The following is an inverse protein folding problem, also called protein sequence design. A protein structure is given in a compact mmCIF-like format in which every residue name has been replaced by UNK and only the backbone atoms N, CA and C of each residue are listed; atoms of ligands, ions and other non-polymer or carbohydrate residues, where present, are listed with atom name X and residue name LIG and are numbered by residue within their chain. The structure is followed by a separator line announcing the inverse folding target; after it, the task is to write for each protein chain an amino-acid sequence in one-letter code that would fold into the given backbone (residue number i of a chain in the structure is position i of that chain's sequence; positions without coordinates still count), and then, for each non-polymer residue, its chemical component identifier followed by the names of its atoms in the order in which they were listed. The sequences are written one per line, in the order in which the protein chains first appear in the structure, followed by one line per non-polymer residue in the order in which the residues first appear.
data_IF_952837585044
#
_entry.id   IF_952837585044
#
_cell.length_a   1.000
_cell.length_b   1.000
_cell.length_c   1.000
_cell.angle_alpha   90.00
_cell.angle_beta   90.00
_cell.angle_gamma   90.00
#
_symmetry.space_group_name_H-M   'P 1'
#
loop_
_entity.id
_entity.type
_entity.pdbx_description
1 polymer ?
#
# COMPACT_ATOMS: atom_id res chain seq x y z
N UNK A 1 34.82 11.90 16.99
CA UNK A 1 35.65 11.43 15.93
C UNK A 1 36.14 12.70 15.16
N UNK A 2 37.33 12.90 14.96
CA UNK A 2 37.34 13.77 13.87
C UNK A 2 36.83 13.47 12.57
N UNK A 3 36.58 13.68 11.59
CA UNK A 3 36.37 13.43 10.46
C UNK A 3 37.20 13.10 9.91
N UNK A 4 37.96 12.08 8.80
CA UNK A 4 39.06 11.21 8.16
C UNK A 4 39.67 12.93 7.33
N UNK A 5 40.65 12.96 7.20
CA UNK A 5 41.57 14.12 6.26
C UNK A 5 40.79 14.29 5.16
N UNK A 6 40.56 15.32 4.31
CA UNK A 6 39.76 14.86 3.12
C UNK A 6 40.06 14.50 1.84
N UNK A 7 41.81 14.12 1.71
CA UNK A 7 42.33 13.96 0.97
C UNK A 7 42.10 11.96 0.73
N UNK A 8 42.40 11.95 2.13
CA UNK A 8 41.33 9.99 1.91
C UNK A 8 40.49 9.87 1.65
N UNK A 9 39.24 10.83 1.98
CA UNK A 9 37.60 10.79 1.51
C UNK A 9 38.22 10.75 -0.32
N UNK A 10 38.66 11.89 -0.31
CA UNK A 10 38.41 12.41 -2.07
C UNK A 10 39.05 10.79 -2.95
N UNK A 11 40.45 10.50 -2.02
CA UNK A 11 40.90 9.19 -2.94
C UNK A 11 40.04 7.52 -2.87
N UNK A 12 39.14 7.41 -1.88
CA UNK A 12 38.04 6.68 -2.02
C UNK A 12 37.03 6.80 -2.50
N UNK A 13 36.51 7.88 -2.91
CA UNK A 13 35.24 8.30 -3.80
C UNK A 13 36.10 8.24 -5.06
N UNK A 14 36.92 8.95 -5.73
CA UNK A 14 37.45 8.58 -6.96
C UNK A 14 38.01 7.28 -7.34
N UNK A 15 37.79 6.14 -6.35
CA UNK A 15 37.96 4.81 -6.92
C UNK A 15 36.77 4.46 -7.60
N UNK A 16 35.55 5.07 -7.29
CA UNK A 16 34.23 4.74 -8.10
C UNK A 16 33.36 6.24 -8.92
N UNK A 17 34.11 7.20 -8.81
CA UNK A 17 33.64 8.37 -9.29
C UNK A 17 34.40 9.61 -9.78
N UNK A 18 34.36 9.53 -10.96
CA UNK A 18 35.65 10.52 -11.75
C UNK A 18 34.81 11.90 -10.98
N UNK A 19 35.19 12.56 -10.39
CA UNK A 19 35.37 14.05 -9.79
C UNK A 19 35.61 15.53 -10.66
N UNK A 20 34.28 15.85 -10.96
CA UNK A 20 34.16 16.89 -11.54
C UNK A 20 34.59 18.31 -10.76
N UNK A 21 33.61 18.31 -9.27
CA UNK A 21 33.68 19.53 -8.74
C UNK A 21 33.60 18.93 -7.28
N UNK A 22 34.56 19.20 -5.92
CA UNK A 22 34.46 18.95 -4.53
C UNK A 22 33.79 20.35 -3.86
N UNK A 23 32.43 20.01 -3.09
CA UNK A 23 31.93 21.29 -1.97
C UNK A 23 32.20 20.86 -0.52
N UNK A 24 32.88 21.39 0.00
CA UNK A 24 32.77 20.88 1.47
C UNK A 24 32.03 21.71 2.11
N UNK A 25 30.93 21.89 3.14
CA UNK A 25 29.74 22.44 3.27
C UNK A 25 30.28 22.15 4.99
N UNK A 26 30.27 23.26 5.80
CA UNK A 26 30.36 23.16 7.38
C UNK A 26 28.53 22.15 7.82
N UNK A 27 29.42 21.72 8.85
CA UNK A 27 27.94 19.93 8.50
C UNK A 27 26.96 20.58 9.37
N UNK A 28 26.71 21.49 10.05
CA UNK A 28 25.21 21.31 10.78
C UNK A 28 24.39 22.10 10.51
N UNK A 29 24.16 22.98 9.23
CA UNK A 29 23.05 23.24 8.28
C UNK A 29 22.14 21.92 7.20
N UNK A 30 22.97 21.02 6.92
CA UNK A 30 22.23 20.39 5.83
C UNK A 30 22.69 19.26 5.84
N UNK A 31 23.25 18.10 6.61
CA UNK A 31 23.07 17.23 6.96
C UNK A 31 24.20 16.30 6.48
N UNK A 32 24.82 16.58 5.78
CA UNK A 32 26.11 15.92 4.90
C UNK A 32 27.51 16.98 5.11
N UNK A 33 28.59 16.44 4.81
CA UNK A 33 29.68 17.38 5.18
C UNK A 33 30.66 17.54 3.46
N UNK A 34 30.57 16.35 2.71
CA UNK A 34 30.81 17.14 1.60
C UNK A 34 29.98 16.30 0.38
N UNK A 35 30.37 16.84 -0.82
CA UNK A 35 29.11 17.04 -1.84
C UNK A 35 30.27 16.64 -3.17
N UNK A 36 30.13 15.60 -3.95
CA UNK A 36 31.15 14.99 -5.15
C UNK A 36 29.84 15.25 -6.10
N UNK A 37 30.52 15.97 -7.35
CA UNK A 37 29.49 15.97 -8.67
C UNK A 37 30.99 15.52 -9.49
N UNK A 38 30.19 14.69 -10.39
CA UNK A 38 30.74 13.81 -11.29
C UNK A 38 30.25 13.09 -11.99
N UNK A 39 30.91 11.71 -12.58
CA UNK A 39 30.49 10.41 -12.70
C UNK A 39 30.68 9.50 -12.34
N UNK A 40 29.79 8.43 -12.15
CA UNK A 40 30.77 7.07 -11.71
C UNK A 40 31.22 6.09 -13.04
N UNK A 41 32.49 5.57 -12.69
CA UNK A 41 33.19 5.17 -13.24
C UNK A 41 32.60 3.85 -14.21
N UNK A 42 31.64 3.32 -13.44
CA UNK A 42 31.06 1.73 -13.90
C UNK A 42 29.76 2.47 -13.94
N UNK A 43 28.89 1.59 -14.81
CA UNK A 43 27.63 1.77 -15.00
C UNK A 43 26.83 1.01 -14.17
N UNK A 44 26.84 0.25 -13.36
CA UNK A 44 26.42 -0.67 -12.41
C UNK A 44 26.30 0.12 -11.36
N UNK A 45 25.61 1.35 -10.46
CA UNK A 45 26.07 2.29 -9.64
C UNK A 45 25.86 1.44 -8.39
N UNK A 46 25.07 0.18 -7.93
CA UNK A 46 24.94 -0.67 -7.12
C UNK A 46 26.15 -1.08 -6.46
N UNK A 47 26.85 -1.67 -7.28
CA UNK A 47 28.51 -1.97 -7.13
C UNK A 47 29.30 -0.97 -6.87
N UNK A 48 29.39 -0.14 -7.51
CA UNK A 48 30.04 0.71 -7.07
C UNK A 48 29.46 1.70 -5.83
N UNK A 49 28.57 1.68 -5.36
CA UNK A 49 28.18 1.99 -3.75
C UNK A 49 28.27 1.10 -2.54
N UNK A 50 28.58 0.01 -2.75
CA UNK A 50 28.39 -0.92 -1.84
C UNK A 50 30.06 -1.03 -1.95
N UNK A 51 30.90 -0.80 -2.98
CA UNK A 51 32.98 -0.80 -2.25
C UNK A 51 32.74 0.91 -1.82
N UNK A 52 31.92 1.58 -1.88
CA UNK A 52 32.34 3.16 -1.44
C UNK A 52 32.03 2.84 -0.20
N UNK A 53 30.95 2.21 -0.05
CA UNK A 53 30.26 2.20 1.71
C UNK A 53 31.14 1.37 2.51
N UNK A 54 31.26 0.32 1.86
CA UNK A 54 32.46 -0.88 2.99
C UNK A 54 33.88 0.16 3.12
N UNK A 55 34.21 0.81 2.42
CA UNK A 55 35.40 1.93 2.52
C UNK A 55 34.95 2.46 3.60
N UNK A 56 33.95 3.23 3.74
CA UNK A 56 33.31 4.56 4.07
C UNK A 56 33.25 4.05 5.86
N UNK A 57 32.54 2.90 5.98
CA UNK A 57 32.00 2.19 6.89
C UNK A 57 32.88 2.54 8.44
N UNK A 58 34.52 2.16 8.33
CA UNK A 58 35.12 2.06 9.05
C UNK A 58 35.36 3.68 10.13
N UNK A 59 34.75 4.50 9.07
CA UNK A 59 34.77 6.53 9.18
C UNK A 59 33.63 6.91 10.20
N UNK A 60 32.27 5.67 9.94
CA UNK A 60 30.82 5.93 10.11
C UNK A 60 30.35 6.86 9.48
N UNK A 61 30.84 6.71 7.76
CA UNK A 61 30.35 7.31 7.11
C UNK A 61 29.39 6.89 6.25
N UNK A 62 28.46 7.62 5.60
CA UNK A 62 27.16 7.19 4.58
C UNK A 62 26.85 7.69 3.33
N UNK A 63 27.67 7.10 1.80
CA UNK A 63 27.69 7.79 1.00
C UNK A 63 25.80 8.00 0.19
N UNK A 64 25.84 8.67 -0.32
CA UNK A 64 24.05 9.03 -0.57
C UNK A 64 24.36 9.48 -2.06
N UNK A 65 23.78 8.49 -3.05
CA UNK A 65 24.06 8.80 -4.34
C UNK A 65 22.42 9.27 -5.04
N UNK A 66 22.87 10.84 -5.21
CA UNK A 66 21.65 11.55 -6.10
C UNK A 66 21.86 11.95 -8.03
N UNK A 67 21.01 12.27 -8.19
CA UNK A 67 20.44 12.73 -9.33
C UNK A 67 20.43 14.13 -9.12
N UNK A 68 21.25 15.23 -9.79
CA UNK A 68 20.62 16.86 -9.37
C UNK A 68 20.96 17.70 -11.02
N UNK A 69 20.04 17.99 -11.69
CA UNK A 69 20.03 18.80 -13.39
C UNK A 69 20.86 17.63 -13.79
N UNK A 70 20.69 16.82 -14.00
CA UNK A 70 21.19 15.25 -14.77
C UNK A 70 22.77 14.80 -14.68
N UNK A 71 23.13 15.41 -13.75
CA UNK A 71 24.32 15.10 -12.85
C UNK A 71 24.39 14.15 -11.43
N UNK A 72 25.26 13.28 -12.13
CA UNK A 72 25.66 12.40 -10.52
C UNK A 72 26.27 13.19 -9.27
N UNK A 73 25.41 12.80 -8.35
CA UNK A 73 26.13 13.67 -6.88
C UNK A 73 26.45 12.58 -5.83
N UNK A 74 27.23 12.72 -5.08
CA UNK A 74 27.55 11.45 -4.03
C UNK A 74 27.83 13.25 -2.88
N UNK A 75 26.96 12.56 -1.72
CA UNK A 75 26.86 13.33 -0.95
C UNK A 75 27.65 11.75 -0.08
N UNK A 76 28.31 13.03 1.45
CA UNK A 76 29.03 12.09 2.24
C UNK A 76 27.97 12.68 3.75
N UNK A 77 27.76 11.59 4.31
CA UNK A 77 26.05 12.10 5.62
C UNK A 77 27.13 11.27 7.09
N UNK A 78 27.08 11.56 7.96
CA UNK A 78 27.04 10.58 9.24
C UNK A 78 26.38 9.51 8.97
N UNK A 79 26.63 8.35 9.23
CA UNK A 79 26.35 7.13 9.56
C UNK A 79 24.83 7.21 10.78
N UNK A 80 24.09 7.33 10.36
CA UNK A 80 22.95 6.91 11.48
C UNK A 80 22.88 5.79 12.24
N UNK A 81 22.93 5.81 14.03
CA UNK A 81 22.96 4.36 14.36
C UNK A 81 21.73 3.65 14.02
N UNK A 82 22.01 2.26 14.51
CA UNK A 82 21.22 1.24 14.33
C UNK A 82 19.52 1.55 15.00
N UNK A 83 18.66 1.11 14.22
CA UNK A 83 17.15 1.52 14.98
C UNK A 83 17.26 0.61 16.10
N UNK A 84 16.84 1.05 17.32
CA UNK A 84 16.54 -0.08 18.08
C UNK A 84 15.54 -1.49 18.19
N UNK A 85 15.25 -2.25 18.54
CA UNK A 85 14.60 -3.07 18.46
C UNK A 85 13.15 -2.64 19.18
N UNK A 86 11.87 -3.61 18.58
CA UNK A 86 10.26 -3.09 19.26
C UNK A 86 10.49 -4.19 20.12
N UNK A 87 9.27 -3.52 21.14
CA UNK A 87 9.15 -4.78 22.18
C UNK A 87 7.70 -5.31 21.16
N UNK A 88 8.05 -6.87 21.33
CA UNK A 88 6.80 -7.48 20.30
C UNK A 88 5.24 -7.65 21.19
N UNK A 89 5.72 -7.53 22.32
CA UNK A 89 4.42 -7.28 23.01
C UNK A 89 3.57 -6.29 22.61
N UNK A 90 3.60 -4.59 22.37
CA UNK A 90 2.81 -4.13 21.45
C UNK A 90 2.33 -4.25 20.79
N UNK A 91 3.29 -4.99 19.45
CA UNK A 91 2.52 -5.71 17.92
C UNK A 91 1.11 -6.89 18.44
N UNK A 92 1.70 -7.62 19.56
CA UNK A 92 0.81 -8.79 19.88
C UNK A 92 -0.36 -8.14 20.53
N UNK A 93 -0.36 -7.17 21.58
CA UNK A 93 -1.75 -6.10 22.05
C UNK A 93 -2.70 -5.42 21.15
N UNK A 94 -1.56 -4.90 20.28
CA UNK A 94 -2.59 -4.33 18.98
C UNK A 94 -3.08 -5.28 17.70
N UNK A 95 -2.78 -6.72 17.20
CA UNK A 95 -3.18 -7.69 16.99
C UNK A 95 -4.44 -7.78 17.47
N UNK A 96 -4.56 -8.87 18.80
CA UNK A 96 -5.50 -9.07 19.55
C UNK A 96 -6.57 -8.10 19.58
N UNK A 97 -6.18 -6.71 20.26
CA UNK A 97 -7.45 -5.66 19.83
C UNK A 97 -7.86 -5.61 18.22
N UNK A 98 -7.16 -5.65 17.41
CA UNK A 98 -7.92 -5.96 16.35
C UNK A 98 -8.67 -6.66 15.87
N UNK A 99 -8.19 -8.13 15.96
CA UNK A 99 -9.02 -9.33 16.03
C UNK A 99 -10.35 -8.82 16.90
N UNK A 100 -10.27 -8.80 17.81
CA UNK A 100 -12.19 -8.07 18.37
C UNK A 100 -12.32 -6.80 17.66
N UNK A 101 -11.53 -6.28 17.19
CA UNK A 101 -12.22 -4.61 16.17
C UNK A 101 -12.71 -5.59 15.00
N UNK A 102 -11.92 -6.18 14.42
CA UNK A 102 -12.87 -6.97 13.07
C UNK A 102 -13.74 -7.79 13.26
N UNK A 103 -14.12 -9.01 14.63
CA UNK A 103 -15.15 -9.88 14.43
C UNK A 103 -16.08 -9.00 15.37
N UNK A 104 -16.22 -7.96 15.72
CA UNK A 104 -16.78 -6.83 15.87
C UNK A 104 -17.82 -6.53 14.78
N UNK A 105 -17.29 -5.92 13.55
CA UNK A 105 -17.79 -5.34 12.61
C UNK A 105 -18.15 -6.63 11.78
N UNK A 106 -17.80 -7.52 11.75
CA UNK A 106 -18.26 -9.06 10.74
C UNK A 106 -19.24 -9.28 11.78
N UNK A 107 -19.67 -9.18 13.12
CA UNK A 107 -21.15 -9.66 13.72
C UNK A 107 -22.07 -9.82 13.62
N UNK A 108 -23.10 -10.40 13.02
CA UNK A 108 -24.51 -10.53 13.14
C UNK A 108 -25.09 -10.22 14.14
N UNK A 109 -26.22 -9.08 14.02
CA UNK A 109 -27.05 -8.54 14.76
C UNK A 109 -28.32 -9.26 14.74
N UNK A 110 -28.37 -10.36 16.06
CA UNK A 110 -29.68 -10.72 16.53
C UNK A 110 -30.88 -9.52 16.05
N UNK A 111 -31.74 -10.62 15.86
CA UNK A 111 -33.78 -10.02 15.39
C UNK A 111 -34.52 -11.01 15.51
N UNK A 112 -35.33 -10.39 16.67
CA UNK A 112 -35.30 -9.20 17.24
C UNK A 112 -34.40 -9.23 18.19
N UNK A 113 -34.03 -7.86 18.73
CA UNK A 113 -32.92 -7.73 19.52
C UNK A 113 -33.91 -8.33 21.14
N UNK A 114 -33.09 -8.53 22.05
CA UNK A 114 -33.61 -8.71 23.47
C UNK A 114 -33.62 -7.46 23.93
N UNK A 115 -35.46 -7.23 24.83
CA UNK A 115 -35.80 -6.43 25.52
C UNK A 115 -34.60 -5.79 26.75
N UNK A 116 -34.14 -6.50 27.49
CA UNK A 116 -33.42 -6.56 28.74
C UNK A 116 -32.34 -6.38 28.11
N UNK A 117 -31.50 -5.39 29.40
CA UNK A 117 -29.78 -5.27 28.80
C UNK A 117 -29.03 -5.99 28.93
N UNK A 118 -29.53 -7.18 30.04
CA UNK A 118 -28.45 -8.31 30.04
C UNK A 118 -28.87 -9.12 28.58
N UNK A 119 -30.01 -9.41 28.04
CA UNK A 119 -29.72 -10.23 26.96
C UNK A 119 -29.24 -9.04 25.74
N UNK A 120 -29.36 -8.03 25.97
CA UNK A 120 -28.50 -7.39 24.25
C UNK A 120 -27.28 -7.33 24.59
N UNK A 121 -26.32 -7.25 26.07
CA UNK A 121 -25.36 -7.68 25.93
C UNK A 121 -24.56 -9.25 25.99
N UNK A 122 -25.05 -10.41 26.36
CA UNK A 122 -25.28 -11.68 25.73
C UNK A 122 -25.55 -12.00 24.49
N UNK A 123 -25.95 -11.13 23.92
CA UNK A 123 -26.63 -11.07 22.26
C UNK A 123 -25.37 -10.74 21.84
N UNK A 124 -24.80 -9.05 21.88
CA UNK A 124 -23.46 -9.05 21.28
C UNK A 124 -22.49 -9.46 21.93
N UNK A 125 -22.10 -9.89 22.70
CA UNK A 125 -21.05 -10.74 23.19
C UNK A 125 -21.20 -12.02 22.24
N UNK A 126 -22.43 -13.37 22.31
CA UNK A 126 -22.28 -14.37 21.07
C UNK A 126 -22.44 -13.68 19.97
N UNK A 127 -22.91 -12.36 19.16
CA UNK A 127 -22.81 -11.94 18.07
C UNK A 127 -21.25 -11.93 17.38
N UNK A 128 -20.62 -11.24 18.43
CA UNK A 128 -19.16 -10.99 17.90
C UNK A 128 -18.44 -12.13 17.93
N UNK A 129 -18.71 -13.65 18.53
CA UNK A 129 -18.07 -14.57 17.77
C UNK A 129 -18.71 -15.15 16.45
N UNK A 130 -19.26 -14.95 15.75
CA UNK A 130 -20.05 -15.10 14.30
C UNK A 130 -19.34 -14.44 13.59
N UNK A 131 -18.60 -13.27 13.72
CA UNK A 131 -17.88 -12.49 13.05
C UNK A 131 -16.60 -13.22 12.80
N UNK A 132 -16.21 -14.12 13.24
CA UNK A 132 -15.06 -15.25 13.05
C UNK A 132 -14.52 -15.42 11.80
N UNK A 133 -15.65 -15.51 10.74
CA UNK A 133 -14.88 -16.29 9.44
C UNK A 133 -14.32 -14.70 8.47
N UNK A 134 -15.04 -13.55 8.80
CA UNK A 134 -14.76 -12.46 8.15
C UNK A 134 -13.15 -11.75 9.15
N UNK A 135 -13.31 -11.78 10.08
CA UNK A 135 -11.97 -11.41 10.65
C UNK A 135 -11.14 -12.14 10.20
N UNK A 136 -11.15 -13.64 10.48
CA UNK A 136 -9.75 -14.60 10.13
C UNK A 136 -9.69 -14.28 8.52
N UNK A 137 -10.50 -13.98 7.78
CA UNK A 137 -10.21 -13.62 6.29
C UNK A 137 -9.39 -12.42 5.93
N UNK A 138 -9.73 -11.46 6.55
CA UNK A 138 -9.85 -9.96 6.45
C UNK A 138 -8.24 -9.67 6.87
N UNK A 139 -7.86 -10.24 8.16
CA UNK A 139 -6.87 -10.49 9.07
C UNK A 139 -5.41 -11.00 8.18
N UNK A 140 -5.80 -12.29 7.66
CA UNK A 140 -5.34 -13.22 6.99
C UNK A 140 -4.56 -12.58 5.80
N UNK A 141 -5.29 -11.94 5.26
CA UNK A 141 -5.02 -10.83 3.80
C UNK A 141 -3.76 -9.64 4.12
N UNK A 142 -4.75 -8.95 5.27
CA UNK A 142 -4.18 -7.95 5.96
C UNK A 142 -2.46 -8.68 6.43
N UNK A 143 -2.32 -9.30 7.08
CA UNK A 143 -1.21 -10.38 7.37
C UNK A 143 -0.47 -10.39 6.45
N UNK A 144 -0.92 -11.26 5.03
CA UNK A 144 -0.16 -12.02 4.38
C UNK A 144 0.67 -10.35 3.72
N UNK A 145 0.18 -9.34 3.58
CA UNK A 145 0.80 -8.40 2.92
C UNK A 145 1.70 -7.80 3.78
N UNK A 146 1.33 -7.39 4.58
CA UNK A 146 2.83 -6.59 5.12
C UNK A 146 3.57 -7.94 5.87
N UNK A 147 3.77 -9.27 5.81
CA UNK A 147 4.44 -10.35 5.62
C UNK A 147 5.43 -10.65 4.52
N UNK A 148 4.80 -10.06 3.31
CA UNK A 148 5.44 -10.05 2.00
C UNK A 148 6.54 -8.74 2.46
N UNK A 149 5.98 -7.89 2.84
CA UNK A 149 7.26 -6.38 2.91
C UNK A 149 8.07 -7.18 4.01
N UNK A 150 7.97 -7.36 5.01
CA UNK A 150 8.51 -8.21 5.60
C UNK A 150 9.90 -8.83 5.60
N UNK A 151 9.20 -10.10 4.86
CA UNK A 151 10.18 -10.94 4.30
C UNK A 151 11.04 -10.20 3.06
N UNK A 152 10.82 -9.54 2.34
CA UNK A 152 11.34 -8.84 1.18
C UNK A 152 12.57 -7.95 2.15
N UNK A 153 11.71 -6.98 3.06
CA UNK A 153 13.02 -6.29 3.94
C UNK A 153 13.78 -7.00 4.45
N UNK A 154 13.68 -8.37 5.27
CA UNK A 154 14.75 -9.05 5.81
C UNK A 154 15.49 -10.44 4.47
N UNK A 155 15.18 -10.64 3.52
CA UNK A 155 15.92 -10.75 2.87
C UNK A 155 16.72 -9.67 1.91
N UNK A 156 16.43 -8.40 1.90
CA UNK A 156 17.30 -7.40 1.30
C UNK A 156 17.94 -6.47 2.47
N UNK A 157 18.01 -7.37 3.98
CA UNK A 157 18.51 -7.14 4.83
C UNK A 157 18.57 -5.62 5.59
N UNK A 158 17.32 -4.85 5.00
CA UNK A 158 16.73 -3.82 5.39
C UNK A 158 15.95 -4.03 6.75
N UNK A 159 16.31 -3.17 7.80
CA UNK A 159 15.46 -3.35 8.94
C UNK A 159 14.31 -2.98 8.93
N UNK A 160 13.57 -3.25 9.40
CA UNK A 160 12.04 -3.44 9.41
C UNK A 160 11.19 -4.09 10.89
N UNK A 161 9.67 -3.17 11.25
CA UNK A 161 9.19 -3.80 12.34
C UNK A 161 8.34 -5.14 12.05
N UNK A 162 7.91 -5.94 12.37
CA UNK A 162 6.73 -6.57 12.63
C UNK A 162 5.76 -6.34 12.29
N UNK A 163 4.48 -6.10 11.72
CA UNK A 163 3.09 -5.77 11.84
C UNK A 163 2.38 -4.68 12.96
N UNK A 164 1.71 -3.45 12.66
CA UNK A 164 1.43 -2.98 13.68
C UNK A 164 -0.50 -3.10 12.62
N UNK A 165 -0.97 -3.89 13.41
CA UNK A 165 -2.57 -3.79 13.07
C UNK A 165 -2.71 -2.61 14.48
N UNK A 166 -4.11 -1.92 13.24
CA UNK A 166 -4.81 -1.31 14.06
C UNK A 166 -6.09 -0.97 14.26
N UNK A 167 -6.70 -1.45 15.53
CA UNK A 167 -7.99 -1.61 15.43
C UNK A 167 -8.70 0.19 15.06
N UNK A 168 -10.11 -0.36 14.77
CA UNK A 168 -11.09 0.62 14.36
C UNK A 168 -12.54 0.43 14.37
N UNK A 169 -12.55 -0.10 15.62
CA UNK A 169 -14.11 -1.27 15.59
C UNK A 169 -15.39 0.11 14.98
N UNK A 170 -15.58 1.02 14.84
CA UNK A 170 -16.31 1.50 14.37
C UNK A 170 -16.32 1.83 13.17
N UNK A 171 -15.37 1.33 12.09
CA UNK A 171 -15.63 0.89 10.25
C UNK A 171 -16.27 0.07 9.78
N UNK A 172 -16.30 -0.38 8.92
CA UNK A 172 -17.06 -1.31 7.96
C UNK A 172 -16.41 -2.52 7.97
N UNK A 173 -14.95 -2.42 8.39
CA UNK A 173 -13.87 -3.47 8.37
C UNK A 173 -13.21 -3.90 9.89
N UNK A 174 -13.87 -2.92 10.73
CA UNK A 174 -13.23 -2.89 11.81
C UNK A 174 -11.79 -2.77 12.24
N UNK A 175 -11.07 -2.34 11.07
CA UNK A 175 -9.02 -1.67 10.94
C UNK A 175 -9.16 -1.18 10.07
N UNK A 176 -8.02 -0.16 10.55
CA UNK A 176 -7.40 1.15 9.77
C UNK A 176 -6.61 0.26 8.67
N UNK A 177 -6.47 -1.05 8.93
CA UNK A 177 -5.08 -1.89 8.61
C UNK A 177 -4.34 -2.27 9.10
N UNK A 178 -2.84 -2.64 8.45
CA UNK A 178 -1.85 -3.16 9.05
C UNK A 178 -0.57 -2.71 7.97
N UNK A 179 0.50 -2.17 9.57
CA UNK A 179 1.89 -1.66 8.47
C UNK A 179 2.74 -1.94 9.10
N UNK A 180 3.82 -2.16 8.21
CA UNK A 180 5.48 -2.18 9.07
C UNK A 180 5.94 -0.87 8.76
N UNK A 181 6.65 -0.34 9.24
CA UNK A 181 7.75 0.20 9.99
C UNK A 181 8.60 0.02 9.16
N UNK A 182 9.44 0.51 8.35
CA UNK A 182 11.19 0.53 7.50
C UNK A 182 11.08 1.58 8.63
N UNK A 183 12.63 0.64 8.82
CA UNK A 183 13.60 2.00 10.06
C UNK A 183 15.18 2.05 9.19
N UNK A 184 15.61 1.14 8.10
CA UNK A 184 16.04 1.42 7.42
C UNK A 184 15.89 2.02 6.29
N UNK A 185 16.50 3.41 5.64
CA UNK A 185 16.74 3.38 3.90
C UNK A 185 17.19 2.30 3.20
N UNK A 186 16.30 1.99 2.19
CA UNK A 186 16.94 0.37 1.36
C UNK A 186 18.19 1.24 0.61
N UNK A 187 19.30 -0.28 0.32
CA UNK A 187 20.50 0.77 -0.30
C UNK A 187 20.02 1.01 -1.81
N UNK A 188 19.45 0.58 -2.40
CA UNK A 188 18.78 1.18 -3.80
C UNK A 188 17.74 1.28 -4.17
N UNK A 189 17.34 2.06 -5.72
CA UNK A 189 15.93 1.74 -6.14
C UNK A 189 15.30 -0.14 -6.31
N UNK A 190 16.31 -0.78 -6.71
CA UNK A 190 16.10 -2.31 -6.63
C UNK A 190 15.29 -2.86 -5.70
N UNK A 191 16.09 -2.42 -4.61
CA UNK A 191 15.73 -3.34 -3.24
C UNK A 191 14.64 -2.41 -2.70
N UNK A 192 14.27 -0.75 -3.17
CA UNK A 192 12.83 -0.14 -2.54
C UNK A 192 11.84 -0.47 -3.37
N UNK A 193 11.92 -1.02 -4.70
CA UNK A 193 11.36 -1.78 -5.78
C UNK A 193 10.50 -3.27 -5.20
N UNK A 194 11.61 -3.92 -5.06
CA UNK A 194 11.27 -5.31 -4.32
C UNK A 194 9.95 -5.24 -3.31
N UNK A 195 11.01 -4.60 -2.32
CA UNK A 195 9.88 -4.47 -1.09
C UNK A 195 8.72 -3.71 -1.20
N UNK A 196 8.40 -2.75 -1.86
CA UNK A 196 7.24 -2.27 -2.29
C UNK A 196 6.19 -3.33 -3.64
N UNK A 197 6.63 -4.06 -4.05
CA UNK A 197 6.00 -4.62 -4.69
C UNK A 197 5.43 -5.75 -4.13
N UNK A 198 6.80 -6.46 -2.98
CA UNK A 198 6.38 -7.72 -2.08
C UNK A 198 4.69 -7.82 -1.71
N UNK A 199 4.61 -6.64 -0.80
CA UNK A 199 2.97 -6.50 -0.05
C UNK A 199 2.19 -6.95 -0.72
N UNK A 200 1.59 -5.83 -2.01
CA UNK A 200 0.13 -6.27 -2.76
C UNK A 200 0.49 -7.49 -3.45
N UNK A 201 1.35 -8.01 -4.24
CA UNK A 201 1.35 -9.37 -4.39
C UNK A 201 1.03 -10.33 -3.37
N UNK A 202 1.65 -10.68 -2.26
CA UNK A 202 1.32 -11.58 -1.28
C UNK A 202 -0.33 -11.11 -1.17
N UNK A 203 -0.57 -9.66 -0.90
CA UNK A 203 -1.75 -10.29 -0.07
C UNK A 203 -2.98 -10.11 -1.23
N UNK A 204 -2.84 -10.12 -2.51
CA UNK A 204 -3.73 -10.71 -3.78
C UNK A 204 -3.67 -11.73 -3.85
N UNK A 205 -2.91 -12.57 -3.65
CA UNK A 205 -2.03 -14.11 -3.90
C UNK A 205 -3.29 -14.48 -2.60
N UNK A 206 -3.65 -14.27 -1.88
CA UNK A 206 -4.62 -14.86 -0.33
C UNK A 206 -6.05 -13.65 -0.77
N UNK A 207 -6.54 -12.68 -1.39
CA UNK A 207 -7.49 -11.94 -1.67
C UNK A 207 -8.56 -12.59 -2.53
N UNK A 208 -7.38 -12.99 -3.82
CA UNK A 208 -8.39 -13.47 -4.58
C UNK A 208 -9.02 -14.56 -4.21
N UNK A 209 -8.05 -16.03 -3.91
CA UNK A 209 -8.80 -17.21 -3.06
C UNK A 209 -9.88 -17.05 -2.60
N UNK A 210 -9.72 -16.04 -1.49
CA UNK A 210 -10.61 -15.74 -0.41
C UNK A 210 -11.67 -14.80 -1.07
N UNK A 211 -11.79 -14.54 -1.73
CA UNK A 211 -12.84 -13.73 -2.60
C UNK A 211 -13.74 -14.38 -3.57
N UNK A 212 -13.33 -15.58 -3.84
CA UNK A 212 -14.10 -16.30 -5.11
C UNK A 212 -14.50 -17.73 -4.38
N UNK A 213 -13.74 -17.91 -2.93
CA UNK A 213 -14.26 -19.32 -2.32
C UNK A 213 -15.36 -18.23 -1.03
N UNK A 214 -15.37 -16.86 -0.56
CA UNK A 214 -16.46 -16.20 -0.24
C UNK A 214 -17.78 -16.08 -1.33
N UNK A 215 -17.71 -15.69 -2.37
CA UNK A 215 -18.99 -15.70 -3.47
C UNK A 215 -19.08 -16.87 -3.81
N UNK A 216 -18.26 -18.37 -3.63
CA UNK A 216 -18.97 -19.20 -3.68
C UNK A 216 -20.13 -19.67 -2.65
N UNK A 217 -20.08 -19.39 -1.26
CA UNK A 217 -21.02 -18.71 -0.14
C UNK A 217 -22.07 -17.97 0.11
N UNK A 218 -21.91 -16.90 -1.53
CA UNK A 218 -22.81 -16.02 -1.48
C UNK A 218 -24.14 -16.08 -2.44
N UNK A 219 -25.16 -16.11 -2.26
CA UNK A 219 -26.29 -16.19 -2.68
C UNK A 219 -26.58 -14.85 -4.22
N UNK A 220 -28.11 -14.90 -4.74
CA UNK A 220 -27.94 -14.08 -5.57
C UNK A 220 -29.61 -13.56 -5.04
N UNK A 221 -29.52 -12.10 -5.18
CA UNK A 221 -30.67 -11.68 -4.83
C UNK A 221 -31.06 -10.38 -5.45
N UNK A 222 -32.33 -9.99 -5.54
CA UNK A 222 -33.08 -8.62 -6.07
C UNK A 222 -32.82 -8.13 -5.31
N UNK A 223 -31.94 -6.61 -5.94
CA UNK A 223 -31.55 -5.26 -5.47
C UNK A 223 -32.90 -4.12 -5.03
N UNK A 224 -32.60 -4.21 -4.03
CA UNK A 224 -33.95 -3.97 -2.93
C UNK A 224 -33.31 -2.30 -2.90
N UNK A 225 -34.28 -1.21 -2.57
CA UNK A 225 -33.65 0.12 -2.18
C UNK A 225 -34.13 -0.21 -0.66
N UNK A 226 -32.79 0.10 -0.04
CA UNK A 226 -32.57 0.73 1.63
C UNK A 226 -32.24 1.12 2.01
N UNK A 227 -33.04 3.00 3.02
CA UNK A 227 -32.16 3.83 3.37
C UNK A 227 -30.74 3.82 4.01
N UNK A 228 -30.86 2.54 4.70
CA UNK A 228 -29.62 1.87 5.55
C UNK A 228 -28.84 1.26 4.72
N UNK A 229 -29.01 0.82 4.10
CA UNK A 229 -27.86 -0.58 3.02
C UNK A 229 -27.39 0.07 2.68
N UNK A 230 -25.88 -0.71 2.36
CA UNK A 230 -24.71 -0.43 1.39
C UNK A 230 -24.89 -1.56 0.38
N UNK A 231 -24.23 -1.32 -1.09
CA UNK A 231 -23.36 -2.10 -1.46
C UNK A 231 -22.21 -2.00 -2.07
N UNK A 232 -21.35 -2.80 -1.95
CA UNK A 232 -20.07 -2.61 -2.07
C UNK A 232 -19.71 -2.13 -3.75
N UNK A 233 -18.47 -1.31 -3.99
CA UNK A 233 -18.25 -1.01 -5.13
C UNK A 233 -17.64 -2.26 -6.48
N UNK A 234 -17.15 -2.02 -7.46
CA UNK A 234 -17.01 -2.78 -8.26
C UNK A 234 -15.40 -2.36 -8.67
N UNK A 235 -14.27 -3.22 -8.58
CA UNK A 235 -13.30 -3.27 -9.57
C UNK A 235 -13.18 -4.17 -10.54
N UNK A 236 -12.32 -4.27 -11.79
CA UNK A 236 -12.41 -5.34 -12.87
C UNK A 236 -12.34 -6.51 -12.35
N UNK A 237 -11.52 -6.66 -11.24
CA UNK A 237 -11.07 -7.95 -10.69
C UNK A 237 -12.35 -8.57 -10.28
N UNK A 238 -13.16 -7.83 -9.11
CA UNK A 238 -14.40 -8.21 -8.65
C UNK A 238 -15.78 -8.64 -9.50
N UNK A 239 -15.45 -8.13 -10.75
CA UNK A 239 -16.58 -8.02 -11.75
C UNK A 239 -16.25 -9.54 -12.17
N UNK A 240 -15.04 -9.64 -12.57
CA UNK A 240 -14.41 -10.91 -13.07
C UNK A 240 -15.04 -12.26 -12.72
N UNK A 241 -14.91 -11.77 -10.97
CA UNK A 241 -14.66 -12.91 -10.23
C UNK A 241 -16.43 -13.31 -10.11
N UNK A 242 -17.20 -12.16 -9.88
CA UNK A 242 -18.72 -12.36 -9.58
C UNK A 242 -19.29 -13.58 -11.14
N UNK A 243 -18.39 -13.02 -12.50
CA UNK A 243 -18.58 -13.63 -13.35
C UNK A 243 -18.23 -15.12 -13.60
N UNK A 244 -17.12 -15.21 -13.03
CA UNK A 244 -16.44 -16.70 -12.74
C UNK A 244 -16.95 -17.58 -11.95
N UNK A 245 -17.83 -17.16 -10.92
CA UNK A 245 -18.09 -18.09 -9.78
C UNK A 245 -19.94 -17.84 -10.22
N UNK A 246 -20.49 -16.77 -11.36
CA UNK A 246 -22.08 -16.95 -11.29
C UNK A 246 -22.00 -17.04 -12.51
N UNK A 247 -21.22 -17.48 -13.49
CA UNK A 247 -21.47 -17.54 -14.96
C UNK A 247 -22.64 -16.38 -15.54
N UNK A 248 -22.57 -14.75 -15.33
CA UNK A 248 -23.16 -13.77 -16.08
C UNK A 248 -22.30 -12.84 -14.73
N UNK A 249 -22.79 -11.81 -15.40
CA UNK A 249 -22.26 -10.21 -15.39
C UNK A 249 -22.85 -9.64 -14.12
N UNK A 250 -22.64 -9.41 -13.29
CA UNK A 250 -23.12 -8.94 -11.88
C UNK A 250 -22.60 -7.51 -11.50
N UNK A 251 -23.46 -6.74 -10.99
CA UNK A 251 -25.04 -6.54 -10.32
C UNK A 251 -26.10 -6.78 -12.11
N UNK A 252 -27.05 -7.37 -12.45
CA UNK A 252 -27.73 -7.65 -13.86
C UNK A 252 -29.18 -6.54 -13.95
N UNK A 253 -28.96 -5.52 -14.31
CA UNK A 253 -30.13 -4.33 -14.38
C UNK A 253 -31.47 -5.45 -14.96
N UNK A 254 -32.45 -5.00 -14.73
CA UNK A 254 -33.35 -5.60 -14.97
C UNK A 254 -34.07 -5.53 -16.19
N UNK A 255 -34.02 -4.42 -17.43
CA UNK A 255 -33.62 -4.29 -18.29
C UNK A 255 -32.50 -4.28 -18.83
N UNK A 256 -31.86 -4.65 -20.60
CA UNK A 256 -30.72 -4.51 -20.58
C UNK A 256 -30.44 -2.91 -20.82
N UNK A 257 -29.04 -2.98 -20.68
CA UNK A 257 -28.06 -1.44 -21.16
C UNK A 257 -27.00 -1.44 -21.15
N UNK A 258 -27.37 -0.18 -22.07
CA UNK A 258 -25.88 0.26 -22.96
C UNK A 258 -24.57 0.24 -21.93
N UNK A 259 -23.13 0.12 -22.96
CA UNK A 259 -22.02 0.73 -22.29
C UNK A 259 -22.20 1.85 -22.13
N UNK A 260 -22.91 3.35 -21.64
CA UNK A 260 -22.64 4.21 -20.62
C UNK A 260 -22.90 4.53 -19.71
N UNK A 261 -24.04 3.05 -19.47
CA UNK A 261 -25.04 2.80 -18.14
C UNK A 261 -23.39 2.35 -17.41
N UNK A 262 -22.96 1.02 -17.90
CA UNK A 262 -21.85 0.83 -17.46
C UNK A 262 -20.45 1.77 -16.77
N UNK A 263 -20.39 2.50 -17.65
CA UNK A 263 -18.98 3.62 -17.46
C UNK A 263 -19.82 4.09 -16.56
N UNK A 264 -20.43 5.06 -16.43
CA UNK A 264 -21.12 5.64 -15.15
C UNK A 264 -21.48 4.83 -14.64
N UNK A 265 -22.05 4.11 -14.06
CA UNK A 265 -22.26 3.52 -12.96
C UNK A 265 -21.01 2.54 -11.82
N UNK A 266 -19.79 2.49 -13.01
CA UNK A 266 -18.84 2.04 -12.27
C UNK A 266 -17.70 2.97 -11.70
N UNK A 267 -17.69 4.49 -12.62
CA UNK A 267 -17.06 5.56 -11.80
C UNK A 267 -17.77 6.31 -11.13
N UNK A 268 -19.36 6.08 -10.82
CA UNK A 268 -20.00 7.26 -10.17
C UNK A 268 -20.78 6.33 -8.91
N UNK A 269 -20.95 4.93 -9.03
CA UNK A 269 -21.87 3.92 -8.35
C UNK A 269 -23.31 3.97 -8.52
N UNK A 270 -23.53 5.22 -9.82
CA UNK A 270 -25.35 5.45 -10.26
C UNK A 270 -25.48 5.39 -12.05
N UNK A 271 -26.39 5.54 -12.19
CA UNK A 271 -27.41 4.81 -10.94
C UNK A 271 -27.46 2.98 -10.84
N UNK A 272 -28.06 2.68 -9.87
CA UNK A 272 -28.04 1.95 -9.10
C UNK A 272 -28.79 1.17 -9.31
N UNK A 273 -28.46 -0.22 -10.16
CA UNK A 273 -29.63 -1.49 -11.03
C UNK A 273 -30.83 -1.86 -9.96
N UNK A 274 -31.68 -1.19 -9.34
CA UNK A 274 -32.86 -1.49 -8.44
C UNK A 274 -33.53 -2.30 -9.32
N UNK A 275 -34.22 -3.04 -8.48
CA UNK A 275 -35.16 -4.29 -9.18
C UNK A 275 -34.48 -5.42 -10.26
N UNK A 276 -33.03 -5.38 -10.00
CA UNK A 276 -32.00 -6.06 -11.15
C UNK A 276 -31.54 -7.22 -10.11
N UNK A 277 -30.71 -7.96 -10.55
CA UNK A 277 -30.06 -9.16 -9.84
C UNK A 277 -28.87 -8.73 -9.08
N UNK A 278 -28.54 -9.24 -8.08
CA UNK A 278 -26.69 -9.07 -7.37
C UNK A 278 -26.64 -10.01 -6.66
N UNK A 279 -25.04 -10.05 -6.34
CA UNK A 279 -24.68 -11.22 -5.01
C UNK A 279 -25.19 -10.46 -3.42
N UNK A 280 -25.54 -11.51 -2.52
CA UNK A 280 -25.63 -10.84 -1.32
C UNK A 280 -24.67 -11.66 -0.59
N UNK A 281 -22.99 -10.91 -0.46
CA UNK A 281 -22.35 -11.04 -0.27
C UNK A 281 -21.90 -11.63 0.89
N UNK A 282 -21.40 -12.97 1.22
CA UNK A 282 -20.78 -13.72 2.51
C UNK A 282 -19.52 -12.54 2.96
N UNK A 283 -20.15 -12.75 4.11
CA UNK A 283 -18.62 -12.24 5.01
C UNK A 283 -17.34 -12.78 4.73
N UNK A 284 -16.93 -13.55 4.11
CA UNK A 284 -15.43 -14.05 3.74
C UNK A 284 -15.41 -13.69 1.99
N UNK A 285 -16.38 -13.16 1.35
CA UNK A 285 -16.27 -12.56 -0.04
C UNK A 285 -16.11 -11.12 0.05
N UNK A 286 -16.68 -10.33 1.43
CA UNK A 286 -16.45 -8.86 1.93
C UNK A 286 -15.17 -8.68 2.39
N UNK A 287 -14.52 -10.14 3.05
CA UNK A 287 -13.28 -9.71 3.39
C UNK A 287 -12.13 -9.81 2.42
N UNK A 288 -12.34 -10.40 1.33
CA UNK A 288 -12.02 -10.46 0.12
C UNK A 288 -11.63 -9.59 -0.76
N UNK A 289 -12.91 -8.56 -1.01
CA UNK A 289 -13.53 -7.39 -1.70
C UNK A 289 -12.85 -6.34 -0.56
N UNK A 290 -13.13 -6.25 0.36
CA UNK A 290 -11.54 -5.30 0.87
C UNK A 290 -10.07 -5.42 1.58
N UNK A 291 -10.11 -6.59 0.93
CA UNK A 291 -8.40 -7.02 0.71
C UNK A 291 -7.67 -6.43 -0.56
N UNK A 292 -8.76 -6.65 -1.59
CA UNK A 292 -8.56 -6.12 -3.22
C UNK A 292 -8.94 -4.49 -3.05
N UNK A 293 -9.76 -3.79 -2.03
CA UNK A 293 -9.79 -2.23 -2.09
C UNK A 293 -8.34 -1.61 -1.04
N UNK A 294 -8.01 -2.41 0.02
CA UNK A 294 -6.82 -1.95 0.58
C UNK A 294 -5.81 -2.18 -0.23
N UNK A 295 -5.23 -3.37 -0.94
CA UNK A 295 -4.71 -3.08 -2.19
C UNK A 295 -3.83 -2.09 -3.01
N UNK A 296 -5.64 -1.75 -3.57
CA UNK A 296 -5.64 -0.56 -4.67
C UNK A 296 -5.35 0.43 -4.14
N UNK A 297 -5.45 0.91 -2.76
CA UNK A 297 -5.45 1.89 -1.91
C UNK A 297 -3.61 1.94 -1.75
N UNK A 298 -3.54 1.07 -1.57
CA UNK A 298 -1.51 1.19 -1.50
C UNK A 298 -0.74 0.82 -2.76
N UNK A 299 -1.40 0.32 -4.06
CA UNK A 299 -0.90 0.82 -4.72
C UNK A 299 -1.32 2.00 -5.66
N UNK A 300 -2.17 3.04 -5.12
CA UNK A 300 -2.20 4.54 -5.80
C UNK A 300 -0.74 5.12 -5.88
N UNK A 301 -0.23 5.77 -7.16
CA UNK A 301 1.04 6.17 -7.19
C UNK A 301 1.65 6.96 -7.00
N UNK A 302 1.29 7.63 -5.38
CA UNK A 302 1.77 8.60 -4.75
C UNK A 302 2.92 8.28 -3.50
N UNK A 303 3.58 9.17 -2.83
CA UNK A 303 4.00 9.02 -1.46
C UNK A 303 4.92 7.91 -1.29
N UNK A 304 4.51 7.95 0.27
CA UNK A 304 5.36 6.41 0.48
C UNK A 304 4.39 5.08 0.35
N UNK A 305 3.18 5.01 -0.10
CA UNK A 305 2.41 4.05 -1.01
C UNK A 305 3.30 2.84 -1.03
N UNK A 306 3.03 1.72 -1.50
CA UNK A 306 3.39 0.61 -2.60
C UNK A 306 3.68 1.22 -4.11
N UNK A 307 2.48 1.60 -4.28
CA UNK A 307 2.36 2.10 -5.65
C UNK A 307 3.19 3.43 -5.95
N UNK A 308 3.14 4.23 -5.39
CA UNK A 308 4.43 5.19 -5.34
C UNK A 308 5.53 4.95 -5.26
N UNK A 309 6.48 4.11 -4.46
CA UNK A 309 7.58 3.15 -5.01
C UNK A 309 8.04 2.39 -6.06
N UNK A 310 7.00 1.52 -6.72
CA UNK A 310 6.67 1.47 -7.96
C UNK A 310 6.78 2.50 -9.34
N UNK A 311 5.54 3.72 -9.27
CA UNK A 311 6.71 4.85 -9.77
C UNK A 311 7.67 5.59 -9.83
N UNK A 312 8.18 6.04 -8.50
CA UNK A 312 9.08 6.02 -8.30
C UNK A 312 10.37 5.22 -8.81
N UNK A 313 10.44 4.06 -8.58
CA UNK A 313 11.54 3.37 -9.02
C UNK A 313 11.66 3.06 -10.70
N UNK A 314 10.61 3.18 -11.53
CA UNK A 314 10.56 3.41 -12.98
C UNK A 314 10.93 4.78 -13.88
N UNK A 315 10.37 5.70 -12.85
CA UNK A 315 10.34 7.74 -13.40
C UNK A 315 11.55 7.92 -12.95
N UNK A 316 11.84 7.99 -11.80
CA UNK A 316 13.03 8.47 -10.77
C UNK A 316 12.45 9.56 -10.58
N UNK A 317 12.60 10.65 -10.23
CA UNK A 317 11.92 12.24 -9.94
C UNK A 317 10.85 12.46 -11.12
N UNK A 318 11.03 11.97 -12.06
CA UNK A 318 9.73 12.42 -13.05
C UNK A 318 8.11 12.00 -12.31
N UNK A 319 8.19 11.07 -11.20
CA UNK A 319 7.26 10.42 -10.80
C UNK A 319 6.56 11.14 -9.69
N UNK A 320 7.33 12.05 -9.24
CA UNK A 320 6.60 13.40 -8.35
C UNK A 320 5.70 14.43 -9.35
N UNK A 321 5.64 13.96 -10.88
CA UNK A 321 4.40 14.48 -11.75
C UNK A 321 3.25 13.96 -11.33
N UNK A 322 3.47 12.87 -11.12
CA UNK A 322 1.60 11.82 -11.12
C UNK A 322 1.14 12.61 -9.72
N UNK A 323 1.64 13.14 -8.83
CA UNK A 323 1.00 13.69 -7.86
C UNK A 323 -0.28 14.67 -7.89
N UNK A 324 0.33 16.01 -8.71
CA UNK A 324 -1.34 16.65 -8.88
C UNK A 324 -2.48 15.39 -9.45
N UNK A 325 -1.78 15.27 -10.53
CA UNK A 325 -3.09 14.35 -11.20
C UNK A 325 -3.54 13.22 -10.19
N UNK A 326 -3.14 12.43 -9.63
CA UNK A 326 -3.62 11.55 -8.97
C UNK A 326 -4.67 12.38 -7.70
N UNK A 327 -4.13 13.42 -6.92
CA UNK A 327 -5.30 14.30 -6.03
C UNK A 327 -6.05 15.05 -6.74
N UNK A 328 -5.71 15.34 -8.13
CA UNK A 328 -6.98 15.90 -8.41
C UNK A 328 -8.38 14.86 -8.94
N UNK A 329 -7.77 13.80 -9.51
CA UNK A 329 -8.61 12.52 -9.66
C UNK A 329 -9.20 12.07 -8.25
N UNK A 330 -8.89 12.36 -7.22
CA UNK A 330 -9.57 11.93 -6.12
C UNK A 330 -10.08 12.61 -5.50
N UNK A 331 -10.05 14.00 -5.71
CA UNK A 331 -11.13 14.95 -5.51
C UNK A 331 -12.26 14.98 -6.20
N UNK A 332 -12.21 14.74 -7.48
CA UNK A 332 -13.69 14.46 -8.57
C UNK A 332 -14.44 13.54 -8.28
N UNK A 333 -13.43 12.24 -8.18
CA UNK A 333 -14.26 10.69 -7.18
C UNK A 333 -14.82 11.23 -6.37
N UNK A 334 -13.90 12.07 -5.26
CA UNK A 334 -14.67 12.27 -4.10
C UNK A 334 -15.94 13.22 -4.12
N UNK A 335 -16.56 13.69 -5.28
CA UNK A 335 -17.99 13.83 -5.19
C UNK A 335 -19.28 12.76 -5.52
N UNK A 336 -18.39 11.61 -5.78
CA UNK A 336 -18.77 9.98 -5.91
C UNK A 336 -18.87 9.43 -4.73
N UNK A 337 -17.95 9.63 -4.11
CA UNK A 337 -17.38 8.67 -2.57
C UNK A 337 -17.07 9.77 -1.90
N UNK A 338 -17.00 10.47 -0.74
CA UNK A 338 -16.69 11.07 0.12
C UNK A 338 -15.25 10.89 1.06
N UNK A 339 -15.20 9.93 0.83
CA UNK A 339 -13.59 8.96 1.45
C UNK A 339 -12.73 9.49 0.32
N UNK A 340 -12.71 9.77 -0.60
CA UNK A 340 -11.71 10.04 -1.31
C UNK A 340 -11.43 11.46 -1.37
N UNK A 341 -11.85 12.34 -0.77
CA UNK A 341 -11.26 13.62 -0.02
C UNK A 341 -10.70 13.42 1.27
N UNK A 342 -11.16 11.98 2.13
CA UNK A 342 -10.06 12.05 3.27
C UNK A 342 -8.82 11.47 2.29
N UNK A 343 -8.34 10.12 1.75
CA UNK A 343 -7.73 10.15 1.24
C UNK A 343 -6.72 11.20 0.12
N UNK A 344 -7.19 12.10 -0.22
CA UNK A 344 -6.45 12.72 -1.37
C UNK A 344 -5.71 14.14 -0.03
N UNK A 345 -6.49 14.49 1.40
CA UNK A 345 -5.76 14.84 2.15
C UNK A 345 -4.96 14.43 3.00
N UNK A 346 -4.95 12.87 3.09
CA UNK A 346 -4.08 12.11 3.82
C UNK A 346 -2.88 11.68 3.00
N UNK A 347 -2.50 11.76 1.22
CA UNK A 347 -1.75 12.05 0.18
C UNK A 347 -0.80 12.83 0.33
N UNK A 348 -1.87 13.90 0.63
CA UNK A 348 -0.70 15.41 0.76
C UNK A 348 -0.18 15.13 1.92
N UNK A 349 -0.36 15.02 2.94
CA UNK A 349 0.59 14.63 4.15
C UNK A 349 1.58 13.84 3.43
N UNK A 350 1.36 12.81 2.90
CA UNK A 350 2.15 11.45 2.11
C UNK A 350 2.86 11.45 1.59
N UNK A 351 3.07 12.96 1.02
CA UNK A 351 3.42 13.27 -0.32
C UNK A 351 5.32 13.32 -0.59
N UNK A 352 5.89 12.85 0.84
CA UNK A 352 7.15 12.81 0.99
C UNK A 352 7.79 10.82 0.74
N UNK A 353 8.44 11.19 -1.04
CA UNK A 353 9.25 9.76 -1.12
C UNK A 353 9.99 9.07 -0.19
N UNK A 354 10.28 7.95 0.34
CA UNK A 354 11.29 7.47 0.50
C UNK A 354 12.23 7.39 -0.41
N UNK A 355 13.85 8.06 0.08
CA UNK A 355 14.42 8.20 -1.11
C UNK A 355 16.05 7.14 -0.89
N UNK A 356 15.92 6.01 -1.51
CA UNK A 356 16.92 5.19 -1.26
C UNK A 356 18.84 5.54 -1.07
N UNK A 357 19.58 4.77 -0.34
CA UNK A 357 20.94 5.07 -0.34
C UNK A 357 21.28 5.96 -1.78
N UNK A 358 21.21 5.02 -2.49
CA UNK A 358 21.41 4.71 -4.47
C UNK A 358 20.12 5.32 -5.33
N UNK A 359 20.11 6.26 -5.29
CA UNK A 359 19.26 6.84 -6.47
C UNK A 359 19.16 6.62 -7.64
N UNK A 360 20.52 6.66 -8.52
CA UNK A 360 20.84 6.65 -9.38
C UNK A 360 20.77 4.99 -10.01
N UNK A 361 20.45 3.68 -9.41
CA UNK A 361 20.52 2.41 -9.95
C UNK A 361 19.60 2.47 -10.78
N UNK A 362 19.54 2.07 -12.10
CA UNK A 362 18.15 1.23 -12.48
C UNK A 362 17.66 0.16 -12.46
N UNK A 363 16.51 0.02 -12.60
CA UNK A 363 15.61 -1.28 -12.54
C UNK A 363 16.30 -2.31 -13.55
N UNK A 364 16.27 -3.72 -13.66
CA UNK A 364 16.64 -4.43 -14.92
C UNK A 364 15.18 -4.80 -15.20
N UNK A 365 15.52 -5.13 -16.73
CA UNK A 365 14.50 -5.64 -17.51
C UNK A 365 13.33 -6.68 -16.71
N UNK A 366 13.62 -7.17 -15.88
CA UNK A 366 12.60 -8.28 -15.34
C UNK A 366 11.85 -7.58 -14.19
N UNK A 367 12.72 -6.43 -13.29
CA UNK A 367 11.91 -5.58 -12.40
C UNK A 367 11.36 -4.90 -13.05
N UNK A 368 11.24 -4.26 -14.92
CA UNK A 368 10.38 -3.05 -15.18
C UNK A 368 9.48 -4.03 -15.60
N UNK A 369 9.55 -4.95 -15.74
CA UNK A 369 8.30 -6.07 -16.57
C UNK A 369 7.21 -5.95 -14.77
N UNK A 370 7.37 -6.48 -14.10
CA UNK A 370 6.49 -6.48 -12.69
C UNK A 370 6.11 -4.89 -12.22
N UNK A 371 6.91 -4.27 -12.44
CA UNK A 371 6.08 -2.27 -12.07
C UNK A 371 5.61 -2.55 -13.59
N UNK A 372 5.27 -2.52 -14.35
CA UNK A 372 4.21 -2.50 -15.54
C UNK A 372 2.95 -3.22 -15.61
N UNK A 373 3.46 -4.68 -14.93
CA UNK A 373 2.28 -5.51 -14.45
C UNK A 373 1.36 -5.09 -13.03
N UNK A 374 2.84 -4.55 -12.16
CA UNK A 374 1.92 -3.77 -10.82
C UNK A 374 0.89 -2.84 -11.27
N UNK A 375 1.37 -1.69 -11.97
CA UNK A 375 0.45 -0.91 -13.10
C UNK A 375 -0.79 -1.53 -13.28
N UNK A 376 -0.82 -2.45 -14.25
CA UNK A 376 -1.80 -3.12 -14.82
C UNK A 376 -2.98 -3.36 -13.54
N UNK A 377 -2.20 -3.64 -12.63
CA UNK A 377 -2.80 -4.76 -11.38
C UNK A 377 -4.00 -3.72 -10.38
N UNK A 378 -3.32 -2.06 -10.19
CA UNK A 378 -3.85 -1.33 -9.88
C UNK A 378 -4.75 -1.14 -10.93
N UNK A 379 -4.82 -0.96 -12.09
CA UNK A 379 -6.34 -0.40 -12.58
C UNK A 379 -7.19 -1.17 -12.35
N UNK A 380 -6.91 -2.76 -12.44
CA UNK A 380 -8.27 -3.68 -12.15
C UNK A 380 -8.70 -3.86 -10.77
N UNK A 381 -7.76 -3.51 -9.69
CA UNK A 381 -8.05 -3.81 -8.72
C UNK A 381 -8.67 -2.64 -8.22
N UNK A 382 -8.23 -1.09 -8.74
CA UNK A 382 -9.04 -0.28 -8.37
C UNK A 382 -10.60 -0.05 -8.13
N UNK A 383 -11.37 0.35 -7.50
CA UNK A 383 -13.00 0.55 -7.18
C UNK A 383 -13.06 2.23 -6.65
N UNK A 384 -13.50 3.42 -7.83
CA UNK A 384 -13.63 4.01 -7.98
C UNK A 384 -14.80 4.74 -6.94
N UNK A 385 -15.68 3.59 -6.54
CA UNK A 385 -17.11 4.21 -5.69
C UNK A 385 -17.13 2.38 -4.77
N UNK A 386 -15.78 3.17 -3.66
CA UNK A 386 -16.22 1.86 -2.58
C UNK A 386 -17.41 1.22 -2.20
N UNK A 387 -18.34 2.32 -1.57
CA UNK A 387 -19.45 2.33 -0.79
C UNK A 387 -20.38 2.71 -1.93
N UNK A 388 -21.38 2.22 -2.09
CA UNK A 388 -23.03 3.04 -2.15
C UNK A 388 -24.32 3.48 -1.57
N UNK A 389 -24.58 3.93 -1.12
CA UNK A 389 -25.72 4.53 -0.24
C UNK A 389 -27.44 3.63 -0.99
N UNK A 390 -27.71 2.54 -0.92
CA UNK A 390 -29.04 1.84 -1.46
C UNK A 390 -30.53 2.60 -1.17
N UNK A 391 -30.36 3.92 -0.65
CA UNK A 391 -31.18 5.23 -0.52
C UNK A 391 -32.18 5.45 -2.41
N UNK A 392 -33.62 5.42 -1.98
CA UNK A 392 -33.89 5.45 -3.36
C UNK A 392 -33.66 7.28 -4.35
#
# INVERSE_FOLDING_TARGET
MSLPEPEIINSLVARVFRIEDVTSLDSQKQGFFMRYRGQLLDEDSASAYDVLAESLDPYRITPLFRIEDGKQIIYLAPKQPDPKPTKVSVNIILFVLTVFSVMLAGAEVPNPLPQDTLGIMLAMAKGILTGWPFALSLLGILLAHELGHYFMSRYHKTPATLPYFIPFPFSPLGTMGAAILMRGTPKNKRILFDIGVAGPIAGLVVAIPVLVYGLSLSTLGPIKPDPNGFIEGNSLIYLLSKFAVFGQLLPAPASPQGLMYWVRYFFTGRPIPFGGLDVFIHPVAFAGWAGILVTALNLIPVGTLDGGHVIHSLFGEKAKKSFPFVVGALIVLGLFWTGWWLWAALLFLLRVNAQPMDQITQLDPTRKAVAYTMLVVFILVFTPVPFMLMAP
#
